data_IF_605835201551
#
_entry.id   IF_605835201551
#
_cell.length_a   1.000
_cell.length_b   1.000
_cell.length_c   1.000
_cell.angle_alpha   90.00
_cell.angle_beta   90.00
_cell.angle_gamma   90.00
#
_symmetry.space_group_name_H-M   'P 1'
#
loop_
_entity.id
_entity.type
_entity.pdbx_description
1 polymer ?
#
# COMPACT_ATOMS: atom_id res chain seq x y z
N UNK A 1 -30.16 -37.30 12.20
CA UNK A 1 -29.41 -36.90 10.84
C UNK A 1 -29.49 -35.65 10.61
N UNK A 2 -30.24 -34.95 11.03
CA UNK A 2 -30.31 -33.26 10.95
C UNK A 2 -29.30 -32.30 11.34
N UNK A 3 -28.99 -33.09 13.04
CA UNK A 3 -27.86 -32.30 13.68
C UNK A 3 -26.58 -32.52 13.12
N UNK A 4 -26.30 -33.76 12.47
CA UNK A 4 -24.79 -33.81 11.80
C UNK A 4 -24.89 -33.24 10.45
N UNK A 5 -26.35 -33.20 9.43
CA UNK A 5 -26.36 -32.55 8.43
C UNK A 5 -26.08 -30.74 8.17
N UNK A 6 -26.51 -30.40 9.61
CA UNK A 6 -26.54 -28.89 10.09
C UNK A 6 -25.43 -28.46 10.37
N UNK A 7 -24.19 -29.11 11.20
CA UNK A 7 -22.81 -29.31 11.48
C UNK A 7 -22.00 -29.16 10.06
N UNK A 8 -22.22 -30.11 9.33
CA UNK A 8 -21.53 -30.12 8.13
C UNK A 8 -21.79 -28.76 7.44
N UNK A 9 -23.07 -28.34 6.80
CA UNK A 9 -23.38 -27.37 6.36
C UNK A 9 -22.35 -25.96 6.75
N UNK A 10 -22.51 -25.63 8.31
CA UNK A 10 -21.91 -24.49 8.87
C UNK A 10 -20.00 -24.55 8.93
N UNK A 11 -19.95 -25.64 8.57
CA UNK A 11 -18.39 -26.27 8.58
C UNK A 11 -18.25 -25.54 7.11
N UNK A 12 -18.91 -25.99 6.32
CA UNK A 12 -19.08 -25.32 5.16
C UNK A 12 -18.94 -24.16 4.76
N UNK A 13 -19.62 -23.56 5.20
CA UNK A 13 -19.75 -22.01 5.39
C UNK A 13 -19.15 -21.38 5.86
N UNK A 14 -18.26 -21.77 7.01
CA UNK A 14 -17.00 -21.21 7.65
C UNK A 14 -15.82 -20.98 6.29
N UNK A 15 -15.82 -22.36 5.91
CA UNK A 15 -14.55 -22.97 5.07
C UNK A 15 -14.65 -21.74 3.83
N UNK A 16 -15.85 -21.54 3.61
CA UNK A 16 -16.11 -20.33 2.21
C UNK A 16 -15.96 -19.09 2.90
N UNK A 17 -16.11 -18.09 3.77
CA UNK A 17 -15.91 -17.27 4.82
C UNK A 17 -14.51 -17.11 4.41
N UNK A 18 -13.89 -17.93 5.12
CA UNK A 18 -12.44 -18.01 5.63
C UNK A 18 -12.22 -17.59 3.66
N UNK A 19 -12.10 -18.52 3.08
CA UNK A 19 -11.74 -18.34 1.61
C UNK A 19 -11.81 -17.02 1.42
N UNK A 20 -13.34 -16.77 1.06
CA UNK A 20 -13.58 -15.17 0.34
C UNK A 20 -12.73 -13.96 1.26
N UNK A 21 -12.56 -14.41 2.41
CA UNK A 21 -11.97 -13.07 3.38
C UNK A 21 -10.13 -13.44 2.45
N UNK A 22 -9.75 -14.39 2.33
CA UNK A 22 -8.18 -14.92 2.43
C UNK A 22 -8.23 -14.03 0.96
N UNK A 23 -9.09 -14.40 0.04
CA UNK A 23 -9.60 -13.84 -1.39
C UNK A 23 -9.48 -12.13 -1.50
N UNK A 24 -10.53 -11.54 -0.63
CA UNK A 24 -10.46 -10.29 -0.55
C UNK A 24 -9.27 -9.86 -0.10
N UNK A 25 -8.39 -10.08 0.92
CA UNK A 25 -7.53 -9.68 1.38
C UNK A 25 -6.21 -9.26 -0.10
N UNK A 26 -5.81 -10.65 -0.48
CA UNK A 26 -5.19 -11.14 -1.47
C UNK A 26 -5.23 -10.40 -2.71
N UNK A 27 -6.28 -9.89 -3.38
CA UNK A 27 -6.61 -9.25 -4.32
C UNK A 27 -6.43 -8.10 -3.67
N UNK A 28 -6.75 -7.11 -3.34
CA UNK A 28 -7.04 -6.05 -3.02
C UNK A 28 -5.61 -5.60 -2.25
N UNK A 29 -4.49 -5.97 -1.99
CA UNK A 29 -2.87 -6.23 -1.91
C UNK A 29 -2.65 -5.50 -2.85
N UNK A 30 -2.36 -4.39 -3.07
CA UNK A 30 -1.29 -4.01 -4.27
C UNK A 30 0.07 -4.49 -3.90
N UNK A 31 0.33 -5.55 -5.17
CA UNK A 31 1.99 -6.09 -5.14
C UNK A 31 3.15 -4.78 -4.97
N UNK A 32 4.18 -5.22 -4.06
CA UNK A 32 5.87 -3.73 -4.66
C UNK A 32 6.02 -3.80 -6.12
N UNK A 33 5.96 -5.17 -6.36
CA UNK A 33 6.35 -5.31 -8.07
C UNK A 33 6.07 -4.50 -8.91
N UNK A 34 5.10 -3.63 -8.85
CA UNK A 34 4.84 -2.43 -9.90
C UNK A 34 4.73 -1.00 -9.20
N UNK A 35 5.96 -0.93 -8.52
CA UNK A 35 6.54 0.01 -7.81
C UNK A 35 7.29 0.45 -8.98
N UNK A 36 7.55 1.39 -8.80
CA UNK A 36 8.98 2.07 -10.33
C UNK A 36 9.80 2.42 -8.71
N UNK A 37 11.35 2.44 -9.46
CA UNK A 37 12.39 3.08 -8.08
C UNK A 37 11.63 4.55 -8.25
N UNK A 38 12.64 5.12 -7.29
CA UNK A 38 12.62 6.60 -6.87
C UNK A 38 13.54 7.39 -8.22
N UNK A 39 14.42 7.19 -8.29
CA UNK A 39 14.76 7.55 -9.98
C UNK A 39 13.85 7.87 -11.33
N UNK A 40 12.90 6.73 -11.37
CA UNK A 40 11.88 7.25 -12.24
C UNK A 40 10.55 7.83 -11.92
N UNK A 41 10.24 7.79 -10.38
CA UNK A 41 9.15 9.06 -9.89
C UNK A 41 9.85 10.05 -9.99
N UNK A 42 11.64 10.58 -10.43
CA UNK A 42 12.07 11.79 -10.23
C UNK A 42 11.33 12.41 -11.85
N UNK A 43 11.29 11.59 -12.42
CA UNK A 43 11.53 11.93 -14.18
C UNK A 43 9.59 12.43 -14.29
N UNK A 44 8.97 11.42 -13.46
CA UNK A 44 7.64 11.60 -14.05
C UNK A 44 6.12 12.91 -13.14
N UNK A 45 5.30 13.30 -14.09
CA UNK A 45 4.72 14.47 -13.36
C UNK A 45 3.82 13.97 -11.89
N UNK A 46 4.11 14.88 -11.39
CA UNK A 46 2.88 14.55 -9.73
C UNK A 46 2.18 14.00 -9.85
N UNK A 47 1.13 14.02 -10.61
CA UNK A 47 -0.09 13.50 -10.72
C UNK A 47 -0.35 12.01 -11.07
N UNK A 48 1.07 11.73 -11.96
CA UNK A 48 1.02 10.13 -12.40
C UNK A 48 1.82 9.19 -11.20
N UNK A 49 2.97 10.15 -10.51
CA UNK A 49 2.92 10.05 -9.10
C UNK A 49 2.33 9.71 -8.15
N UNK A 50 0.93 10.54 -7.94
CA UNK A 50 0.09 9.98 -7.04
C UNK A 50 -1.13 8.86 -7.42
N UNK A 51 -1.04 9.51 -8.81
CA UNK A 51 -1.72 7.77 -9.03
C UNK A 51 -1.16 6.63 -8.47
N UNK A 52 0.29 6.54 -9.02
CA UNK A 52 0.80 4.72 -8.31
C UNK A 52 0.92 5.01 -7.33
N UNK A 53 1.22 5.78 -6.44
CA UNK A 53 1.77 5.81 -5.06
C UNK A 53 0.67 5.56 -4.20
N UNK A 54 -0.29 6.29 -4.47
CA UNK A 54 -1.96 6.41 -3.29
C UNK A 54 -2.18 5.05 -3.52
N UNK A 55 -2.66 4.88 -2.33
CA UNK A 55 -3.39 3.25 -2.09
C UNK A 55 -1.79 1.98 -1.50
N UNK A 56 -0.53 2.28 -1.53
CA UNK A 56 0.29 1.81 -1.01
C UNK A 56 0.30 2.37 0.32
N UNK A 57 0.94 0.79 1.17
CA UNK A 57 0.91 1.41 2.77
C UNK A 57 2.63 1.39 3.26
N UNK A 58 3.04 2.52 3.90
CA UNK A 58 4.11 2.76 4.33
C UNK A 58 5.35 2.07 4.19
N UNK A 59 4.81 0.14 4.65
CA UNK A 59 6.39 -1.08 4.41
C UNK A 59 6.51 -1.77 3.09
N UNK A 60 5.15 -1.10 2.36
CA UNK A 60 5.51 -1.43 0.69
C UNK A 60 6.60 -0.92 -0.07
N UNK A 61 6.35 0.75 0.52
CA UNK A 61 7.24 1.30 -0.20
C UNK A 61 8.67 1.44 0.55
N UNK A 62 8.41 1.54 1.98
CA UNK A 62 9.42 0.86 2.48
C UNK A 62 10.61 -0.32 1.68
N UNK A 63 9.87 -1.15 1.08
CA UNK A 63 10.26 -2.12 0.63
C UNK A 63 10.82 -2.33 -0.73
N UNK A 64 10.62 -0.97 -1.41
CA UNK A 64 11.17 -1.00 -2.83
C UNK A 64 12.04 0.41 -2.86
N UNK A 65 11.92 1.13 -1.76
CA UNK A 65 12.88 2.14 -1.74
C UNK A 65 13.57 2.71 -0.70
N UNK A 66 13.21 1.74 0.41
CA UNK A 66 14.67 1.59 1.37
C UNK A 66 13.85 2.42 2.55
N UNK A 67 14.26 2.61 3.97
CA UNK A 67 13.92 3.67 4.92
C UNK A 67 13.65 5.15 4.27
N UNK A 68 12.46 5.97 4.38
CA UNK A 68 12.75 7.03 4.15
C UNK A 68 13.55 8.30 5.19
N UNK A 69 14.11 9.28 4.22
CA UNK A 69 14.88 10.02 5.01
C UNK A 69 14.38 10.67 6.40
N UNK A 70 13.26 11.31 6.46
CA UNK A 70 12.49 11.72 7.28
C UNK A 70 11.01 11.03 7.38
N UNK A 71 10.56 10.83 8.97
CA UNK A 71 9.32 10.16 8.75
C UNK A 71 8.78 10.50 10.43
N UNK A 72 7.50 10.98 9.77
CA UNK A 72 6.77 10.70 11.44
C UNK A 72 5.24 10.08 10.94
N UNK A 73 4.45 10.41 12.17
CA UNK A 73 3.09 9.55 11.46
C UNK A 73 2.13 9.54 10.89
N UNK A 74 2.30 10.79 10.11
CA UNK A 74 1.49 11.25 8.90
C UNK A 74 2.11 11.51 7.35
N UNK A 75 3.26 11.37 7.72
CA UNK A 75 4.25 11.26 6.47
C UNK A 75 5.47 10.76 6.47
N UNK A 76 6.09 10.19 4.94
CA UNK A 76 7.16 9.89 4.99
C UNK A 76 8.15 11.10 3.96
N UNK A 77 9.30 10.85 4.19
CA UNK A 77 10.03 11.99 3.26
C UNK A 77 11.05 11.17 2.25
N UNK A 78 11.27 10.73 1.36
CA UNK A 78 12.51 10.64 0.13
C UNK A 78 12.97 11.72 -0.19
N UNK A 79 14.56 11.74 -0.48
CA UNK A 79 15.41 12.53 -0.86
C UNK A 79 15.78 11.93 -2.35
N UNK A 80 15.80 11.94 -3.65
CA UNK A 80 15.32 11.70 -4.85
C UNK A 80 17.36 12.92 -4.86
N UNK A 81 17.78 11.82 -6.23
CA UNK A 81 18.69 13.07 -6.75
C UNK A 81 18.59 14.16 -7.09
N UNK A 82 19.22 15.19 -7.62
CA UNK A 82 19.02 16.28 -8.12
C UNK A 82 18.17 17.42 -7.01
N UNK A 83 18.34 17.23 -5.82
CA UNK A 83 17.27 18.26 -4.89
C UNK A 83 15.90 17.67 -4.49
N UNK A 84 14.91 16.49 -5.73
CA UNK A 84 13.96 16.66 -5.30
C UNK A 84 13.48 15.80 -4.28
N UNK A 85 12.20 16.08 -3.34
CA UNK A 85 11.95 15.30 -2.62
C UNK A 85 10.40 14.59 -3.01
N UNK A 86 10.45 13.47 -2.78
CA UNK A 86 9.28 13.05 -2.67
C UNK A 86 8.94 12.94 -1.41
N UNK A 87 7.52 13.71 -1.25
CA UNK A 87 6.50 13.52 -0.01
C UNK A 87 5.66 12.64 -0.15
N UNK A 88 5.21 11.78 1.18
CA UNK A 88 3.85 10.64 1.33
C UNK A 88 3.40 11.14 2.07
N UNK A 89 1.90 10.90 2.20
CA UNK A 89 1.17 11.62 2.88
C UNK A 89 0.26 10.28 3.71
N UNK A 90 0.02 10.54 4.76
CA UNK A 90 -0.99 9.67 5.15
C UNK A 90 -1.87 9.76 6.03
N UNK A 91 -3.37 9.05 6.19
CA UNK A 91 -4.14 9.90 6.81
C UNK A 91 -4.49 9.34 8.31
N UNK A 92 -4.31 9.92 9.49
CA UNK A 92 -4.81 9.55 10.95
C UNK A 92 -4.29 8.86 11.33
N UNK A 93 -2.77 8.59 10.85
CA UNK A 93 -2.10 7.59 11.50
C UNK A 93 -2.22 6.07 10.82
N UNK A 94 -3.05 6.40 9.70
CA UNK A 94 -2.87 5.00 8.62
C UNK A 94 -2.09 4.61 8.16
N UNK A 95 -1.31 3.53 7.55
CA UNK A 95 0.07 3.39 7.06
C UNK A 95 -0.38 3.73 5.53
N UNK A 96 -1.39 3.92 4.91
CA UNK A 96 -2.19 3.92 3.52
C UNK A 96 -1.93 4.80 3.24
N UNK A 97 -0.95 5.18 2.13
CA UNK A 97 -0.73 6.63 1.10
C UNK A 97 -1.82 7.15 0.88
N UNK A 98 -2.22 8.48 1.07
CA UNK A 98 -3.60 8.93 0.60
C UNK A 98 -2.87 10.09 -0.51
N UNK A 99 -1.51 10.95 -0.14
CA UNK A 99 -1.70 11.98 -1.64
C UNK A 99 -0.01 11.80 -1.32
N UNK A 100 0.85 11.91 -2.70
CA UNK A 100 2.07 12.31 -2.77
C UNK A 100 2.02 13.32 -3.21
N UNK A 101 3.48 14.51 -2.73
CA UNK A 101 4.39 15.46 -3.92
C UNK A 101 5.76 15.05 -4.26
N UNK A 102 5.55 16.21 -5.07
CA UNK A 102 7.12 15.82 -5.65
C UNK A 102 7.63 17.39 -5.18
N UNK A 103 8.60 18.07 -4.89
CA UNK A 103 9.26 19.51 -4.52
C UNK A 103 10.69 19.49 -4.77
N UNK A 104 11.06 20.26 -6.01
CA UNK A 104 12.14 20.29 -6.33
C UNK A 104 13.00 21.57 -5.43
N UNK A 105 14.12 21.66 -4.45
CA UNK A 105 14.33 22.28 -3.64
C UNK A 105 15.98 23.39 -4.45
#
# INVERSE_FOLDING_TARGET
>A
MKKKTTVLIAIITILILAAAAWFFGYHNRKSTDNLPSLAAIAQMEEAEVNRIVCGYRRGQLAEVWGSPDESSPMEDIWTIKDNITLTVNYHNNDDKAVICGLSNQ
#
